data_IF_276765973706
#
_entry.id   IF_276765973706
#
_cell.length_a   1.000
_cell.length_b   1.000
_cell.length_c   1.000
_cell.angle_alpha   90.00
_cell.angle_beta   90.00
_cell.angle_gamma   90.00
#
_symmetry.space_group_name_H-M   'P 1'
#
loop_
_entity.id
_entity.type
_entity.pdbx_description
1 polymer ?
#
# COMPACT_ATOMS: atom_id res chain seq x y z
N UNK A 1 1.00 2.56 -20.07
CA UNK A 1 1.23 1.29 -18.91
C UNK A 1 2.49 1.10 -18.13
N UNK A 2 2.66 0.83 -16.87
CA UNK A 2 3.92 0.79 -16.36
C UNK A 2 4.36 -0.77 -16.41
N UNK A 3 5.96 -0.36 -17.24
CA UNK A 3 6.29 -1.86 -17.33
C UNK A 3 6.84 -2.38 -15.90
N UNK A 4 6.40 -4.28 -16.05
CA UNK A 4 7.19 -5.38 -15.20
C UNK A 4 8.06 -4.85 -14.59
N UNK A 5 9.25 -4.38 -15.66
CA UNK A 5 10.72 -4.29 -15.48
C UNK A 5 11.32 -3.32 -14.43
N UNK A 6 9.92 -2.03 -14.21
CA UNK A 6 10.25 -1.44 -13.15
C UNK A 6 10.00 -1.76 -11.87
N UNK A 7 9.28 -3.04 -11.95
CA UNK A 7 8.99 -3.62 -10.29
C UNK A 7 10.02 -4.47 -10.29
N UNK A 8 9.97 -5.27 -11.19
CA UNK A 8 11.55 -6.15 -10.78
C UNK A 8 12.89 -5.85 -10.61
N UNK A 9 12.93 -4.81 -11.22
CA UNK A 9 14.37 -4.06 -11.11
C UNK A 9 14.31 -3.39 -9.34
N UNK A 10 12.90 -2.63 -8.75
CA UNK A 10 12.68 -2.51 -7.21
C UNK A 10 12.91 -3.84 -6.94
N UNK A 11 12.55 -4.75 -6.94
CA UNK A 11 12.60 -6.41 -6.08
C UNK A 11 13.97 -6.74 -5.75
N UNK A 12 14.24 -6.50 -7.57
CA UNK A 12 16.02 -6.92 -7.13
C UNK A 12 17.47 -6.03 -6.27
N UNK A 13 16.55 -5.10 -6.22
CA UNK A 13 17.70 -3.86 -5.58
C UNK A 13 17.53 -4.19 -3.56
N UNK A 14 15.96 -4.77 -3.44
CA UNK A 14 15.76 -5.72 -2.35
C UNK A 14 16.66 -6.80 -2.06
N UNK A 15 16.50 -7.33 -2.99
CA UNK A 15 17.39 -8.63 -2.93
C UNK A 15 16.11 -9.70 -3.31
N UNK A 16 16.83 -10.74 -4.24
CA UNK A 16 15.62 -12.10 -4.67
C UNK A 16 15.32 -13.03 -3.32
N UNK A 17 16.32 -13.50 -2.79
CA UNK A 17 16.54 -14.22 -1.66
C UNK A 17 15.21 -13.53 -0.19
N UNK A 18 15.71 -12.08 -0.07
CA UNK A 18 15.33 -11.49 1.10
C UNK A 18 13.44 -11.39 0.60
N UNK A 19 13.29 -11.19 -0.96
CA UNK A 19 11.46 -10.53 -1.34
C UNK A 19 11.35 -12.46 -1.24
N UNK A 20 11.97 -13.16 -1.27
CA UNK A 20 11.22 -14.50 -1.01
C UNK A 20 10.74 -14.79 0.05
N UNK A 21 11.94 -14.58 1.29
CA UNK A 21 11.96 -15.00 2.40
C UNK A 21 10.47 -14.12 3.34
N UNK A 22 10.55 -12.63 2.78
CA UNK A 22 9.54 -11.90 3.22
C UNK A 22 7.80 -12.19 3.00
N UNK A 23 8.00 -12.63 1.44
CA UNK A 23 6.82 -13.61 0.97
C UNK A 23 6.40 -14.90 1.86
N UNK A 24 6.97 -15.60 1.86
CA UNK A 24 6.64 -16.85 2.55
C UNK A 24 6.54 -16.93 3.78
N UNK A 25 7.60 -15.99 4.84
CA UNK A 25 7.08 -15.63 6.35
C UNK A 25 5.93 -15.24 6.25
N UNK A 26 4.94 -14.18 5.32
CA UNK A 26 4.02 -13.55 5.40
C UNK A 26 2.82 -14.56 5.06
N UNK A 27 3.14 -15.50 3.90
CA UNK A 27 2.11 -17.11 3.92
C UNK A 27 2.19 -17.55 5.04
N UNK A 28 3.29 -17.52 5.90
CA UNK A 28 2.96 -18.86 6.76
C UNK A 28 2.65 -18.11 8.08
N UNK A 29 2.66 -16.56 8.32
CA UNK A 29 2.00 -15.98 9.43
C UNK A 29 0.45 -15.94 9.12
N UNK A 30 -0.25 -16.09 7.40
CA UNK A 30 -1.68 -15.95 7.38
C UNK A 30 -2.14 -17.40 7.54
N UNK A 31 -1.39 -18.42 7.11
CA UNK A 31 -1.45 -19.75 7.37
C UNK A 31 -1.78 -20.43 8.85
N UNK A 32 -0.82 -19.69 9.64
CA UNK A 32 -1.04 -19.25 11.43
C UNK A 32 -2.42 -18.99 11.63
N UNK A 33 -2.38 -18.25 11.36
CA UNK A 33 -3.85 -16.84 11.15
C UNK A 33 -4.77 -17.75 11.13
N UNK A 34 -5.00 -18.46 10.34
CA UNK A 34 -6.33 -19.36 9.74
C UNK A 34 -6.29 -20.58 10.53
N UNK A 35 -5.36 -21.21 10.96
CA UNK A 35 -5.19 -22.15 11.47
C UNK A 35 -5.79 -22.07 12.85
N UNK A 36 -5.50 -20.81 13.91
CA UNK A 36 -5.85 -20.32 15.00
C UNK A 36 -7.13 -20.47 15.13
N UNK A 37 -7.46 -19.47 13.86
CA UNK A 37 -8.99 -19.09 14.00
C UNK A 37 -10.18 -20.94 13.64
N UNK A 38 -9.71 -21.63 13.05
CA UNK A 38 -9.88 -22.99 12.81
C UNK A 38 -9.87 -24.11 14.47
N UNK A 39 -8.84 -23.96 14.65
CA UNK A 39 -8.99 -24.67 16.11
C UNK A 39 -9.64 -23.72 17.33
N UNK A 40 -9.88 -22.47 16.84
CA UNK A 40 -11.35 -21.85 17.97
C UNK A 40 -12.21 -22.17 17.77
N UNK A 41 -12.85 -22.18 16.25
CA UNK A 41 -13.94 -22.93 16.02
C UNK A 41 -14.08 -24.30 16.13
N UNK A 42 -13.09 -25.19 16.17
CA UNK A 42 -12.99 -26.58 16.85
C UNK A 42 -13.63 -26.88 18.38
N UNK A 43 -12.51 -25.62 19.11
CA UNK A 43 -12.60 -25.84 20.57
C UNK A 43 -13.88 -24.90 21.21
N UNK A 44 -14.91 -24.14 20.27
CA UNK A 44 -15.79 -23.56 20.67
C UNK A 44 -17.23 -24.08 20.40
N UNK A 45 -16.50 -25.19 19.39
CA UNK A 45 -17.55 -26.65 18.67
C UNK A 45 -17.91 -27.85 19.55
N UNK A 46 -17.19 -27.66 20.26
CA UNK A 46 -17.13 -29.07 21.07
C UNK A 46 -17.99 -29.36 21.89
N UNK A 47 -18.90 -30.36 21.12
CA UNK A 47 -20.33 -30.56 21.69
C UNK A 47 -20.06 -31.73 23.65
N UNK A 48 -19.19 -32.32 23.42
CA UNK A 48 -18.92 -33.24 24.94
C UNK A 48 -18.30 -32.00 26.03
N UNK A 49 -18.15 -30.70 25.75
CA UNK A 49 -17.58 -29.78 26.68
C UNK A 49 -18.79 -29.02 27.12
N UNK A 50 -19.38 -28.86 26.34
CA UNK A 50 -21.14 -28.44 26.44
C UNK A 50 -22.13 -29.31 26.99
N UNK A 51 -21.94 -30.15 26.85
CA UNK A 51 -22.84 -31.52 26.96
C UNK A 51 -22.69 -31.64 28.81
N UNK A 52 -21.34 -31.28 29.73
CA UNK A 52 -21.14 -31.03 30.80
C UNK A 52 -20.95 -32.76 31.16
N UNK A 53 -20.41 -33.59 30.42
CA UNK A 53 -20.05 -34.83 30.29
C UNK A 53 -18.92 -35.18 30.67
N UNK A 54 -18.22 -34.52 30.84
CA UNK A 54 -16.49 -34.37 31.52
C UNK A 54 -16.71 -34.49 33.17
N UNK A 55 -15.58 -35.20 33.92
CA UNK A 55 -15.69 -34.78 35.47
C UNK A 55 -14.28 -33.51 35.40
N UNK A 56 -14.67 -32.77 36.23
CA UNK A 56 -13.93 -31.58 36.18
C UNK A 56 -12.48 -31.18 35.95
N UNK A 57 -11.77 -32.69 36.49
CA UNK A 57 -10.40 -32.73 35.96
C UNK A 57 -10.31 -33.13 34.53
N UNK A 58 -11.21 -34.21 34.34
CA UNK A 58 -10.79 -33.69 32.50
C UNK A 58 -10.99 -33.09 31.87
N UNK A 59 -12.40 -32.00 31.79
CA UNK A 59 -12.41 -30.16 31.39
C UNK A 59 -11.03 -29.72 31.23
N UNK A 60 -10.82 -29.71 32.27
CA UNK A 60 -9.14 -28.32 32.51
C UNK A 60 -8.48 -29.37 31.64
N UNK A 61 -8.21 -30.55 32.08
CA UNK A 61 -6.94 -30.77 30.45
C UNK A 61 -6.68 -30.76 29.26
N UNK A 62 -8.45 -31.21 29.20
CA UNK A 62 -8.58 -30.73 27.67
C UNK A 62 -8.79 -29.01 27.38
N UNK A 63 -9.00 -28.15 28.50
CA UNK A 63 -8.78 -26.68 27.83
C UNK A 63 -7.54 -26.50 27.83
N UNK A 64 -6.67 -26.78 29.12
CA UNK A 64 -5.61 -26.69 28.75
C UNK A 64 -4.51 -27.49 27.45
N UNK A 65 -4.89 -28.50 27.22
CA UNK A 65 -4.57 -28.65 25.90
C UNK A 65 -5.16 -27.25 24.27
N UNK A 66 -6.39 -27.20 24.43
CA UNK A 66 -6.73 -26.29 23.48
C UNK A 66 -5.74 -24.89 23.42
N UNK A 67 -5.90 -24.30 24.79
CA UNK A 67 -5.03 -23.37 24.81
C UNK A 67 -3.90 -23.30 24.57
N UNK A 68 -3.05 -24.21 24.91
CA UNK A 68 -1.89 -24.82 24.84
C UNK A 68 -1.39 -24.68 23.04
N UNK A 69 -2.28 -25.21 22.24
CA UNK A 69 -2.14 -25.68 20.97
C UNK A 69 -2.56 -23.79 20.57
N UNK A 70 -3.62 -23.21 20.97
CA UNK A 70 -3.40 -22.04 20.61
C UNK A 70 -2.73 -20.75 20.54
N UNK A 71 -2.42 -21.34 22.27
CA UNK A 71 -0.75 -19.98 22.33
C UNK A 71 0.47 -20.36 21.82
N UNK A 72 0.74 -21.95 21.37
CA UNK A 72 1.89 -22.01 20.36
C UNK A 72 1.35 -21.49 18.98
N UNK A 73 0.22 -21.64 18.39
CA UNK A 73 0.17 -20.86 16.48
C UNK A 73 0.44 -19.32 17.05
N UNK A 74 0.17 -18.51 18.24
CA UNK A 74 -0.05 -17.15 18.39
C UNK A 74 1.56 -17.08 18.38
N UNK A 75 1.83 -17.78 19.31
CA UNK A 75 3.46 -17.43 19.22
C UNK A 75 3.71 -17.51 17.91
N UNK A 76 3.66 -18.85 16.51
CA UNK A 76 3.99 -18.93 15.62
C UNK A 76 4.14 -17.50 14.73
N UNK A 77 2.75 -17.06 15.23
CA UNK A 77 2.27 -15.97 14.12
C UNK A 77 3.47 -14.90 14.60
N UNK A 78 3.56 -14.63 15.83
CA UNK A 78 4.32 -13.57 16.90
C UNK A 78 5.46 -13.45 15.90
N UNK A 79 6.55 -14.50 15.65
CA UNK A 79 7.76 -15.01 15.03
C UNK A 79 7.48 -14.91 13.81
N UNK A 80 6.70 -14.96 12.86
CA UNK A 80 6.70 -15.07 11.64
C UNK A 80 6.53 -13.49 10.94
N UNK A 81 5.69 -12.93 11.89
CA UNK A 81 5.21 -11.29 12.21
C UNK A 81 6.60 -10.23 12.13
N UNK A 82 7.41 -10.89 12.99
CA UNK A 82 8.82 -10.25 13.16
C UNK A 82 9.40 -10.80 12.15
N UNK A 83 9.29 -11.53 11.66
CA UNK A 83 10.83 -11.88 10.80
C UNK A 83 10.16 -10.75 9.63
N UNK A 84 9.09 -11.28 9.09
CA UNK A 84 8.82 -10.71 7.78
C UNK A 84 8.96 -8.92 7.94
N UNK A 85 8.99 -8.39 8.90
CA UNK A 85 8.96 -6.78 9.18
C UNK A 85 10.59 -6.43 9.14
N UNK A 86 11.06 -6.92 10.35
CA UNK A 86 12.17 -6.76 10.94
C UNK A 86 13.37 -7.13 8.79
N UNK A 87 12.93 -8.08 8.23
CA UNK A 87 13.47 -8.08 7.27
C UNK A 87 13.09 -7.18 6.39
N UNK A 88 11.84 -7.34 6.02
CA UNK A 88 11.40 -5.96 4.99
C UNK A 88 11.71 -4.23 5.71
N UNK A 89 11.73 -4.14 6.36
CA UNK A 89 12.42 -2.91 6.99
C UNK A 89 13.73 -2.73 6.77
N UNK A 90 14.94 -3.63 7.20
CA UNK A 90 16.13 -3.32 7.01
C UNK A 90 16.59 -3.48 5.20
N UNK A 91 15.50 -4.50 4.74
CA UNK A 91 16.14 -4.62 3.40
C UNK A 91 15.48 -3.84 2.21
N UNK A 92 14.28 -3.34 2.76
CA UNK A 92 14.00 -1.68 1.73
C UNK A 92 14.46 -0.74 1.96
N UNK A 93 14.83 -0.18 3.19
CA UNK A 93 15.68 0.99 3.49
C UNK A 93 17.24 0.58 2.65
N UNK A 94 17.92 -0.09 2.84
CA UNK A 94 18.95 -0.61 2.50
C UNK A 94 18.77 -0.74 0.41
N UNK A 95 18.18 -1.13 -0.25
CA UNK A 95 17.35 -0.89 -1.52
C UNK A 95 17.31 0.72 -1.63
N UNK A 96 16.60 1.61 -0.67
CA UNK A 96 17.00 2.93 -1.29
C UNK A 96 18.10 3.67 -1.24
N UNK A 97 18.84 3.19 -0.01
CA UNK A 97 20.50 4.05 -0.12
C UNK A 97 20.71 3.51 -1.39
N UNK A 98 20.99 1.92 -1.42
CA UNK A 98 21.91 1.66 -2.95
C UNK A 98 21.17 2.48 -4.01
N UNK A 99 19.71 2.50 -4.61
CA UNK A 99 19.17 3.23 -5.31
C UNK A 99 19.01 4.66 -5.27
N UNK A 100 19.48 5.46 -4.20
CA UNK A 100 20.04 7.24 -3.90
C UNK A 100 21.73 7.17 -4.26
N UNK A 101 22.46 5.81 -3.65
CA UNK A 101 23.63 6.21 -4.01
C UNK A 101 24.33 5.87 -5.61
N UNK A 102 23.33 4.85 -6.28
CA UNK A 102 23.75 4.48 -7.69
C UNK A 102 23.08 6.11 -8.38
N UNK A 103 21.88 6.21 -7.90
CA UNK A 103 21.31 7.57 -9.07
C UNK A 103 22.91 8.99 -8.50
N UNK A 104 23.00 9.36 -7.13
CA UNK A 104 24.09 10.32 -7.23
C UNK A 104 25.25 9.74 -8.37
N UNK A 105 26.10 8.88 -8.23
CA UNK A 105 27.48 8.37 -8.98
C UNK A 105 26.87 8.54 -10.35
N UNK A 106 25.75 8.56 -11.17
CA UNK A 106 25.33 8.85 -11.78
C UNK A 106 25.40 10.14 -12.33
N UNK A 107 24.22 10.74 -11.54
CA UNK A 107 24.51 12.32 -11.72
C UNK A 107 25.95 13.01 -11.53
N UNK A 108 26.78 12.28 -10.88
CA UNK A 108 28.40 13.30 -10.79
C UNK A 108 28.96 13.00 -12.00
N UNK A 109 28.82 12.24 -12.55
CA UNK A 109 29.62 11.49 -13.75
C UNK A 109 28.34 11.96 -15.23
N UNK A 110 27.88 12.46 -15.01
CA UNK A 110 26.95 13.19 -16.55
C UNK A 110 27.78 14.70 -17.07
N UNK A 111 27.74 14.24 -18.57
CA UNK A 111 28.16 15.49 -19.08
C UNK A 111 27.55 16.74 -18.86
N UNK A 112 28.77 17.94 -18.83
CA UNK A 112 27.74 19.63 -18.56
C UNK A 112 26.62 19.28 -19.66
N UNK A 113 26.70 19.03 -20.69
CA UNK A 113 25.52 18.93 -21.67
C UNK A 113 23.69 18.28 -20.87
N UNK A 114 23.95 17.49 -20.07
CA UNK A 114 23.10 17.38 -19.47
C UNK A 114 22.40 18.31 -18.11
N UNK A 115 23.78 19.09 -17.39
CA UNK A 115 23.41 20.43 -16.62
C UNK A 115 22.53 21.51 -17.55
N UNK A 116 23.25 21.60 -18.86
CA UNK A 116 22.60 22.46 -19.19
C UNK A 116 21.18 22.73 -19.97
N UNK A 117 20.61 21.29 -19.99
CA UNK A 117 19.54 20.96 -20.60
C UNK A 117 18.29 20.37 -20.00
N UNK A 118 18.60 19.83 -18.00
CA UNK A 118 17.88 19.72 -17.50
C UNK A 118 17.82 20.85 -16.50
N UNK A 119 16.51 21.37 -15.99
CA UNK A 119 16.83 22.55 -15.22
C UNK A 119 16.61 21.66 -13.80
N UNK A 120 17.68 22.44 -12.84
CA UNK A 120 17.96 22.02 -11.47
C UNK A 120 17.34 21.38 -10.60
N UNK A 121 15.99 22.30 -10.90
CA UNK A 121 14.97 21.69 -10.02
C UNK A 121 14.21 20.59 -9.74
N UNK A 122 13.97 19.57 -11.21
CA UNK A 122 14.02 18.72 -11.79
C UNK A 122 14.84 17.59 -10.88
N UNK A 123 16.50 17.84 -10.76
CA UNK A 123 17.48 17.23 -10.34
C UNK A 123 16.75 16.90 -9.03
N UNK A 124 16.63 18.24 -8.37
CA UNK A 124 16.53 18.29 -6.48
C UNK A 124 14.97 17.42 -6.42
N UNK A 125 13.75 17.54 -7.08
CA UNK A 125 12.85 17.00 -6.86
C UNK A 125 12.91 15.35 -7.01
N UNK A 126 14.07 14.74 -7.86
CA UNK A 126 13.99 13.69 -8.11
C UNK A 126 14.55 13.17 -6.92
N UNK A 127 15.89 13.76 -6.37
CA UNK A 127 16.30 13.72 -4.87
C UNK A 127 15.84 13.90 -3.51
N UNK A 128 14.92 14.70 -3.65
CA UNK A 128 13.50 14.70 -2.20
C UNK A 128 12.16 14.09 -2.93
N UNK A 129 11.35 14.42 -3.08
CA UNK A 129 10.33 13.83 -3.09
C UNK A 129 10.14 12.46 -3.84
N UNK A 130 11.00 12.04 -4.66
CA UNK A 130 10.60 11.01 -5.67
C UNK A 130 11.53 9.61 -4.33
N UNK A 131 12.86 10.02 -3.98
CA UNK A 131 13.47 9.20 -3.46
C UNK A 131 12.51 9.49 -1.50
N UNK A 132 11.60 10.26 -1.22
CA UNK A 132 10.83 9.90 -0.25
C UNK A 132 9.45 9.17 -0.89
N UNK A 133 9.17 9.00 -1.31
CA UNK A 133 8.41 8.10 -2.40
C UNK A 133 8.70 6.54 -2.28
N UNK A 134 9.85 6.50 -2.56
CA UNK A 134 10.83 5.25 -2.82
C UNK A 134 10.94 4.81 -1.18
N UNK A 135 11.13 5.89 -0.26
CA UNK A 135 11.57 5.15 1.02
C UNK A 135 10.68 4.94 1.78
N UNK A 136 9.46 5.44 1.70
CA UNK A 136 8.39 5.34 3.28
C UNK A 136 6.77 5.09 1.88
N UNK A 137 6.73 5.86 1.20
CA UNK A 137 5.26 5.12 0.48
C UNK A 137 5.32 4.00 -0.16
N UNK A 138 6.14 3.70 -1.04
CA UNK A 138 6.23 2.70 -1.45
C UNK A 138 6.19 1.21 -0.72
N UNK A 139 7.49 1.56 0.19
CA UNK A 139 7.10 0.10 1.20
C UNK A 139 6.14 -0.72 1.99
N UNK A 140 4.94 0.92 2.25
CA UNK A 140 3.66 0.78 2.81
C UNK A 140 2.74 0.06 2.42
N UNK A 141 2.89 0.77 0.87
CA UNK A 141 2.10 0.53 -0.12
C UNK A 141 2.08 -0.99 -0.69
N UNK A 142 3.16 -1.29 -0.57
CA UNK A 142 3.50 -2.90 -0.90
C UNK A 142 3.21 -4.13 0.34
N UNK A 143 3.78 -3.82 1.20
CA UNK A 143 2.83 -4.35 2.36
C UNK A 143 1.63 -4.58 2.46
N UNK A 144 0.59 -3.25 2.98
CA UNK A 144 -0.60 -3.48 2.26
C UNK A 144 -1.12 -3.93 1.28
N UNK A 145 -0.71 -4.38 0.36
CA UNK A 145 -0.68 -5.04 -0.82
C UNK A 145 -0.86 -6.36 -0.44
N UNK A 146 0.39 -6.68 -0.71
CA UNK A 146 0.30 -8.02 0.46
C UNK A 146 -0.65 -8.39 0.94
N UNK A 147 -0.62 -7.67 2.25
CA UNK A 147 -1.79 -8.05 3.12
C UNK A 147 -2.73 -8.45 2.47
N UNK A 148 -3.78 -7.24 1.68
CA UNK A 148 -4.88 -7.42 1.02
C UNK A 148 -5.35 -8.71 0.42
N UNK A 149 -4.04 -9.29 -0.50
CA UNK A 149 -3.84 -10.02 -1.57
C UNK A 149 -4.31 -11.61 -0.56
N UNK A 150 -3.20 -11.66 0.36
CA UNK A 150 -2.87 -13.41 0.83
C UNK A 150 -4.37 -13.20 2.15
N UNK A 151 -4.69 -11.81 2.71
CA UNK A 151 -6.45 -12.39 3.37
C UNK A 151 -7.64 -12.48 2.46
N UNK A 152 -7.55 -12.09 2.06
CA UNK A 152 -8.78 -12.22 0.46
C UNK A 152 -8.36 -13.85 0.04
N UNK A 153 -6.99 -14.19 -0.55
CA UNK A 153 -6.81 -15.22 -0.48
C UNK A 153 -7.47 -16.45 0.88
N UNK A 154 -6.78 -15.85 1.65
CA UNK A 154 -7.42 -16.97 2.69
C UNK A 154 -8.54 -17.01 3.32
N UNK A 155 -9.58 -15.68 3.02
CA UNK A 155 -10.97 -15.80 3.53
C UNK A 155 -11.48 -17.12 2.35
N UNK A 156 -11.38 -16.74 0.85
CA UNK A 156 -11.82 -17.41 0.28
C UNK A 156 -11.49 -18.84 -0.02
N UNK A 157 -10.62 -19.21 0.40
CA UNK A 157 -10.18 -20.86 0.68
C UNK A 157 -10.98 -21.39 2.34
N UNK A 158 -11.20 -20.45 3.41
CA UNK A 158 -11.62 -21.21 4.46
C UNK A 158 -13.26 -21.08 4.12
N UNK A 159 -13.72 -20.03 3.48
CA UNK A 159 -15.05 -20.32 3.00
C UNK A 159 -15.35 -21.22 1.91
N UNK A 160 -14.27 -21.34 0.90
CA UNK A 160 -14.14 -22.90 0.12
C UNK A 160 -14.58 -24.21 0.85
N UNK A 161 -13.74 -24.15 1.78
CA UNK A 161 -13.62 -25.42 2.57
C UNK A 161 -14.61 -25.90 3.16
N UNK A 162 -15.04 -24.81 4.07
CA UNK A 162 -16.81 -24.77 4.84
C UNK A 162 -18.17 -25.59 4.18
N UNK A 163 -17.99 -24.52 2.72
CA UNK A 163 -19.29 -24.13 2.07
C UNK A 163 -18.77 -24.36 1.01
N UNK A 164 -18.50 -25.61 -0.02
CA UNK A 164 -18.16 -25.93 -1.02
C UNK A 164 -19.27 -25.60 -1.91
N UNK A 165 -20.37 -25.57 -2.51
CA UNK A 165 -21.41 -24.70 -3.19
C UNK A 165 -20.93 -23.38 -3.31
N UNK A 166 -20.23 -22.59 -2.14
CA UNK A 166 -20.08 -20.74 -2.87
C UNK A 166 -18.65 -20.89 -3.13
N UNK A 167 -18.03 -22.26 -3.65
CA UNK A 167 -16.85 -21.75 -5.05
C UNK A 167 -17.70 -21.76 -6.42
N UNK A 168 -19.14 -22.01 -6.40
CA UNK A 168 -19.61 -21.52 -7.45
C UNK A 168 -19.74 -20.26 -7.97
N UNK A 169 -20.16 -19.66 -6.75
CA UNK A 169 -20.16 -17.80 -6.51
C UNK A 169 -19.33 -17.15 -6.49
N UNK A 170 -18.33 -17.91 -6.63
CA UNK A 170 -16.60 -17.10 -6.42
C UNK A 170 -16.40 -16.93 -7.88
N UNK A 171 -16.70 -17.60 -8.93
CA UNK A 171 -16.40 -17.57 -10.12
C UNK A 171 -16.82 -16.38 -11.03
N UNK A 172 -18.44 -15.57 -10.64
CA UNK A 172 -19.17 -14.82 -11.40
C UNK A 172 -18.66 -13.42 -10.46
N UNK A 173 -18.54 -13.56 -9.03
CA UNK A 173 -18.29 -12.61 -8.47
C UNK A 173 -17.04 -12.30 -8.83
N UNK A 174 -16.02 -13.18 -9.43
CA UNK A 174 -14.16 -12.51 -10.01
C UNK A 174 -14.51 -11.90 -10.74
N UNK A 175 -15.47 -12.45 -12.07
CA UNK A 175 -15.67 -11.64 -13.32
C UNK A 175 -16.30 -10.52 -12.85
N UNK A 176 -16.84 -10.40 -11.97
CA UNK A 176 -17.16 -8.55 -12.09
C UNK A 176 -16.61 -7.90 -11.07
N UNK A 177 -15.90 -8.41 -10.15
CA UNK A 177 -14.48 -7.57 -9.93
C UNK A 177 -13.39 -7.18 -11.07
N UNK A 178 -13.13 -8.19 -12.17
CA UNK A 178 -12.20 -7.99 -13.17
C UNK A 178 -12.68 -6.85 -13.94
N UNK A 179 -14.22 -6.90 -13.99
CA UNK A 179 -14.85 -6.05 -14.87
C UNK A 179 -14.82 -4.42 -14.26
N UNK A 180 -14.96 -4.28 -12.67
CA UNK A 180 -15.29 -3.44 -12.40
C UNK A 180 -13.74 -2.80 -11.71
N UNK A 181 -12.72 -3.31 -11.89
CA UNK A 181 -11.22 -3.57 -11.77
C UNK A 181 -10.71 -2.54 -13.30
N UNK A 182 -10.94 -3.40 -14.34
CA UNK A 182 -10.59 -2.81 -15.53
C UNK A 182 -10.97 -1.48 -15.72
N UNK A 183 -12.45 -1.14 -15.40
CA UNK A 183 -13.55 0.12 -15.07
C UNK A 183 -12.59 1.35 -14.61
N UNK A 184 -12.50 0.44 -13.29
CA UNK A 184 -11.57 1.49 -11.91
C UNK A 184 -11.05 2.10 -12.20
N UNK A 185 -9.43 1.44 -12.58
CA UNK A 185 -8.28 1.47 -12.36
C UNK A 185 -7.00 2.52 -13.23
N UNK A 186 -8.30 2.83 -14.60
CA UNK A 186 -8.15 3.63 -15.72
C UNK A 186 -8.67 5.11 -15.24
N UNK A 187 -10.05 5.12 -14.89
CA UNK A 187 -10.77 6.31 -14.60
C UNK A 187 -9.98 6.91 -13.29
N UNK A 188 -8.99 6.17 -12.22
CA UNK A 188 -8.53 6.65 -10.95
C UNK A 188 -7.22 7.28 -11.36
N UNK A 189 -6.48 6.82 -12.37
CA UNK A 189 -5.26 6.95 -12.77
C UNK A 189 -5.51 8.61 -13.80
N UNK A 190 -6.66 8.78 -14.28
CA UNK A 190 -6.62 9.90 -15.51
C UNK A 190 -6.93 10.91 -14.16
N UNK A 191 -8.08 10.67 -13.10
CA UNK A 191 -8.58 11.52 -12.34
C UNK A 191 -7.64 12.39 -11.17
N UNK A 192 -6.24 11.54 -10.84
CA UNK A 192 -5.12 11.82 -10.11
C UNK A 192 -4.33 12.35 -10.97
N UNK A 193 -4.35 12.08 -12.28
CA UNK A 193 -3.51 12.99 -13.75
C UNK A 193 -3.89 14.35 -13.83
N UNK A 194 -5.36 14.51 -13.42
CA UNK A 194 -6.18 15.74 -13.85
C UNK A 194 -5.82 16.58 -12.48
N UNK A 195 -5.69 16.11 -11.01
CA UNK A 195 -5.48 16.87 -9.79
C UNK A 195 -4.42 17.39 -10.48
N UNK A 196 -3.47 16.39 -10.71
CA UNK A 196 -2.06 16.99 -10.49
C UNK A 196 -1.67 18.39 -11.97
N UNK A 197 -2.08 17.72 -12.50
CA UNK A 197 -2.16 19.04 -13.68
C UNK A 197 -2.81 20.81 -13.13
N UNK A 198 -4.03 20.47 -12.57
CA UNK A 198 -5.05 21.57 -12.05
C UNK A 198 -4.18 22.01 -11.32
N UNK A 199 -3.67 21.49 -10.36
CA UNK A 199 -3.05 21.92 -9.19
C UNK A 199 -2.04 23.03 -9.33
N UNK A 200 -1.14 21.95 -10.08
CA UNK A 200 -0.02 22.88 -10.81
C UNK A 200 0.10 24.99 -11.18
N UNK A 201 -0.81 25.09 -11.99
CA UNK A 201 -1.38 26.41 -12.03
C UNK A 201 -1.84 27.01 -10.71
N UNK A 202 -2.38 26.26 -9.78
CA UNK A 202 -2.34 27.30 -8.33
C UNK A 202 -1.21 27.97 -8.14
N UNK A 203 0.04 27.16 -7.56
CA UNK A 203 1.27 27.20 -7.19
C UNK A 203 2.09 28.01 -7.53
N UNK A 204 1.66 28.28 -9.18
CA UNK A 204 2.00 29.54 -10.39
C UNK A 204 1.63 30.31 -10.08
N UNK A 205 0.05 29.85 -9.53
CA UNK A 205 -0.51 32.14 -9.53
C UNK A 205 0.04 32.59 -8.21
N UNK A 206 0.13 31.65 -7.09
CA UNK A 206 0.36 32.12 -6.09
C UNK A 206 2.07 32.44 -5.93
N UNK A 207 2.60 32.06 -6.39
CA UNK A 207 4.04 32.11 -6.84
C UNK A 207 4.28 34.15 -7.26
N UNK A 208 3.35 34.06 -8.54
CA UNK A 208 3.45 35.42 -9.37
C UNK A 208 3.05 36.17 -8.08
N UNK A 209 1.67 36.21 -7.79
CA UNK A 209 0.88 37.09 -6.66
C UNK A 209 2.19 37.90 -5.74
N UNK A 210 3.25 36.70 -5.35
CA UNK A 210 3.82 36.91 -4.27
C UNK A 210 4.68 37.57 -4.83
N UNK A 211 5.93 37.82 -5.90
CA UNK A 211 6.80 38.18 -5.96
C UNK A 211 5.81 39.64 -6.28
N UNK A 212 4.88 40.05 -7.12
CA UNK A 212 4.01 41.08 -7.92
C UNK A 212 3.39 42.01 -6.83
N UNK A 213 3.36 41.20 -5.06
CA UNK A 213 2.71 42.06 -4.51
C UNK A 213 2.20 43.52 -4.01
N UNK A 214 3.18 44.14 -4.52
CA UNK A 214 3.51 45.65 -4.44
C UNK A 214 2.88 46.22 -5.50
N UNK A 215 2.60 45.36 -6.98
CA UNK A 215 2.32 46.28 -7.93
C UNK A 215 0.53 45.58 -8.07
N UNK A 216 -0.08 44.72 -7.64
CA UNK A 216 -1.42 43.95 -7.58
C UNK A 216 -2.07 45.65 -6.86
N UNK A 217 -0.93 45.48 -5.41
CA UNK A 217 -1.80 46.87 -4.22
C UNK A 217 -1.88 48.09 -4.94
N UNK A 218 -1.06 48.12 -5.51
CA UNK A 218 -0.44 49.68 -5.98
C UNK A 218 -1.86 50.20 -7.14
N UNK A 219 -2.16 49.11 -7.79
CA UNK A 219 -3.11 49.43 -9.20
C UNK A 219 -4.61 48.69 -8.87
N UNK A 220 -4.27 48.63 -7.14
CA UNK A 220 -5.72 48.09 -6.45
C UNK A 220 -6.82 47.12 -6.90
N UNK A 221 -6.10 45.76 -7.47
CA UNK A 221 -6.74 44.65 -8.00
C UNK A 221 -6.51 43.58 -7.51
N UNK A 222 -6.88 43.49 -5.83
CA UNK A 222 -6.68 42.66 -5.19
C UNK A 222 -7.79 41.33 -5.44
N UNK A 223 -8.91 41.81 -5.75
CA UNK A 223 -10.16 41.31 -5.58
C UNK A 223 -9.97 40.19 -7.15
N UNK A 224 -9.80 40.81 -8.36
CA UNK A 224 -9.49 40.28 -9.28
C UNK A 224 -8.37 38.67 -8.71
N UNK A 225 -7.19 39.33 -9.18
CA UNK A 225 -6.40 38.58 -8.35
C UNK A 225 -6.84 37.34 -7.50
N UNK A 226 -7.66 37.68 -6.49
CA UNK A 226 -8.30 36.66 -5.20
C UNK A 226 -9.47 35.72 -5.95
N UNK A 227 -10.15 36.26 -6.98
CA UNK A 227 -11.07 35.56 -7.95
C UNK A 227 -10.85 34.17 -8.63
N UNK A 228 -9.19 35.00 -9.63
CA UNK A 228 -8.75 33.81 -10.41
C UNK A 228 -8.04 33.04 -9.53
N UNK A 229 -7.48 32.95 -7.95
CA UNK A 229 -7.52 32.06 -7.30
C UNK A 229 -8.62 31.30 -6.80
N UNK A 230 -9.47 31.68 -6.54
CA UNK A 230 -10.59 30.63 -6.12
C UNK A 230 -11.30 29.63 -7.16
N UNK A 231 -11.34 30.49 -8.74
CA UNK A 231 -11.78 29.56 -9.62
C UNK A 231 -10.42 28.41 -10.15
N UNK A 232 -9.23 28.67 -9.72
CA UNK A 232 -8.39 27.81 -9.69
C UNK A 232 -8.54 26.83 -9.10
N UNK A 233 -8.85 26.88 -7.74
CA UNK A 233 -9.43 26.07 -6.30
C UNK A 233 -10.35 25.60 -6.90
N UNK A 234 -11.33 25.68 -7.16
CA UNK A 234 -12.60 25.30 -7.26
C UNK A 234 -12.51 24.07 -8.35
N UNK A 235 -11.65 24.48 -9.43
CA UNK A 235 -11.28 24.02 -10.64
C UNK A 235 -10.75 22.47 -10.17
N UNK A 236 -9.74 22.95 -9.13
CA UNK A 236 -8.90 21.11 -8.70
C UNK A 236 -10.05 20.42 -7.99
N UNK A 237 -10.66 21.41 -6.97
CA UNK A 237 -11.68 20.60 -6.12
C UNK A 237 -12.62 19.45 -6.95
N UNK A 238 -13.09 20.13 -8.09
CA UNK A 238 -14.08 19.06 -8.97
C UNK A 238 -13.00 17.60 -8.74
N UNK A 239 -12.00 17.73 -9.35
CA UNK A 239 -11.29 16.79 -10.00
C UNK A 239 -10.98 15.35 -8.50
N UNK A 240 -10.49 16.35 -7.73
CA UNK A 240 -10.05 16.18 -6.19
C UNK A 240 -11.26 15.42 -5.23
N UNK A 241 -12.26 15.90 -4.88
CA UNK A 241 -13.72 15.43 -4.60
C UNK A 241 -14.09 13.90 -5.47
N UNK A 242 -13.97 14.05 -7.03
CA UNK A 242 -14.27 13.13 -7.70
C UNK A 242 -13.36 11.83 -7.41
N UNK A 243 -12.14 12.18 -7.22
CA UNK A 243 -11.11 10.80 -6.74
C UNK A 243 -11.51 10.34 -5.59
N UNK A 244 -11.74 11.31 -4.88
CA UNK A 244 -12.24 10.47 -3.37
C UNK A 244 -13.39 9.40 -3.24
N UNK A 245 -14.61 10.38 -4.03
CA UNK A 245 -15.90 9.52 -4.26
C UNK A 245 -15.83 8.53 -4.98
N UNK A 246 -14.87 8.30 -5.68
CA UNK A 246 -14.56 6.86 -6.81
C UNK A 246 -13.56 5.75 -5.92
N UNK A 247 -13.22 6.12 -4.71
CA UNK A 247 -12.39 5.65 -4.05
C UNK A 247 -13.26 4.89 -3.09
N UNK A 248 -14.47 5.53 -2.28
CA UNK A 248 -15.39 5.54 -1.50
C UNK A 248 -16.52 4.22 -2.07
#
# INVERSE_FOLDING_TARGET
QVKLSVFLTYFRNVGPCSTVIIVLMFALFQVASVLANIWLSEWTGDEQIASGNYTYQELREKNHQYLTVYGALGAAQAFFVLVYACVGALRMVAAASLMHSSMLDRVLKAPMSFFDTTPIGRIVNRFSRDVETLDNQLPQIIFMWIMCVFSVLATLVVISINTPIFTSVILPLFVAYLAVQRFFVPTSRQLKRLEAITRSPIYSHFSETLTGSHVIRAFNVIDRFCQVCIERIDRNQVFYFAGITANR
#
